data_IF_516241452872
#
_entry.id   IF_516241452872
#
_cell.length_a   1.000
_cell.length_b   1.000
_cell.length_c   1.000
_cell.angle_alpha   90.00
_cell.angle_beta   90.00
_cell.angle_gamma   90.00
#
_symmetry.space_group_name_H-M   'P 1'
#
loop_
_entity.id
_entity.type
_entity.pdbx_description
1 polymer ?
#
# COMPACT_ATOMS: atom_id res chain seq x y z
N UNK A 1 -11.12 44.75 -3.72
CA UNK A 1 -11.00 44.48 -4.77
C UNK A 1 -10.55 45.70 -5.55
N UNK A 2 -9.69 45.27 -6.68
CA UNK A 2 -8.89 46.54 -7.18
C UNK A 2 -10.19 47.07 -8.50
N UNK A 3 -10.24 48.26 -7.83
CA UNK A 3 -10.73 49.81 -8.78
C UNK A 3 -10.69 49.19 -10.37
N UNK A 4 -9.33 48.16 -11.03
CA UNK A 4 -9.33 48.61 -12.06
C UNK A 4 -9.58 47.53 -13.06
N UNK A 5 -10.01 46.34 -12.43
CA UNK A 5 -10.92 45.82 -14.05
C UNK A 5 -11.95 46.10 -14.22
N UNK A 6 -12.48 45.81 -15.84
CA UNK A 6 -13.87 46.10 -15.93
C UNK A 6 -14.49 44.38 -15.07
N UNK A 7 -15.83 44.65 -14.84
CA UNK A 7 -17.24 44.40 -14.65
C UNK A 7 -17.39 42.98 -15.94
N UNK A 8 -17.38 41.93 -15.49
CA UNK A 8 -17.71 40.71 -16.29
C UNK A 8 -18.15 40.83 -17.67
N UNK A 9 -19.44 41.85 -17.33
CA UNK A 9 -20.51 42.24 -18.60
C UNK A 9 -19.73 43.01 -19.65
N UNK A 10 -19.07 43.67 -19.03
CA UNK A 10 -17.69 44.92 -20.34
C UNK A 10 -17.00 43.84 -20.56
N UNK A 11 -16.17 42.47 -20.29
CA UNK A 11 -15.07 41.82 -21.02
C UNK A 11 -15.37 41.45 -22.39
N UNK A 12 -16.38 41.11 -23.05
CA UNK A 12 -16.82 40.88 -24.43
C UNK A 12 -16.86 41.61 -24.83
N UNK A 13 -17.15 43.06 -24.56
CA UNK A 13 -17.22 44.55 -25.58
C UNK A 13 -15.49 44.76 -25.67
N UNK A 14 -15.35 44.75 -25.11
CA UNK A 14 -13.57 44.91 -24.66
C UNK A 14 -12.80 44.12 -25.76
N UNK A 15 -13.43 42.77 -25.78
CA UNK A 15 -12.36 41.65 -26.43
C UNK A 15 -13.00 41.99 -27.86
N UNK A 16 -14.20 43.02 -28.31
CA UNK A 16 -14.59 43.16 -29.42
C UNK A 16 -13.40 43.97 -30.31
N UNK A 17 -13.83 44.98 -29.57
CA UNK A 17 -12.99 46.23 -29.64
C UNK A 17 -11.32 46.10 -29.69
N UNK A 18 -10.70 45.33 -28.59
CA UNK A 18 -9.19 44.61 -29.07
C UNK A 18 -9.30 43.83 -28.46
N UNK A 19 -8.82 42.81 -29.46
CA UNK A 19 -8.78 41.51 -29.39
C UNK A 19 -7.44 41.12 -27.98
N UNK A 20 -6.09 41.67 -28.16
CA UNK A 20 -5.11 41.62 -27.29
C UNK A 20 -5.67 41.68 -26.20
N UNK A 21 -6.00 43.38 -25.98
CA UNK A 21 -6.19 43.52 -24.42
C UNK A 21 -7.51 42.98 -23.57
N UNK A 22 -8.49 42.57 -24.59
CA UNK A 22 -9.77 42.01 -24.31
C UNK A 22 -8.95 40.37 -23.66
N UNK A 23 -8.35 39.74 -24.86
CA UNK A 23 -7.93 38.30 -23.59
C UNK A 23 -7.27 38.96 -22.04
N UNK A 24 -6.11 39.82 -22.27
CA UNK A 24 -5.63 40.03 -21.23
C UNK A 24 -6.35 40.56 -19.58
N UNK A 25 -7.73 41.25 -20.27
CA UNK A 25 -8.58 41.41 -18.89
C UNK A 25 -9.21 40.47 -18.91
N UNK A 26 -9.98 39.62 -19.88
CA UNK A 26 -10.41 38.19 -19.23
C UNK A 26 -9.36 37.47 -18.38
N UNK A 27 -8.39 37.06 -18.71
CA UNK A 27 -7.33 36.20 -17.86
C UNK A 27 -7.30 37.04 -16.28
N UNK A 28 -6.93 38.27 -16.36
CA UNK A 28 -6.96 38.81 -15.50
C UNK A 28 -8.12 39.08 -14.12
N UNK A 29 -9.41 38.79 -14.98
CA UNK A 29 -11.04 39.08 -14.28
C UNK A 29 -10.86 37.20 -14.10
N UNK A 30 -10.36 36.63 -14.60
CA UNK A 30 -10.05 34.90 -13.95
C UNK A 30 -9.50 34.72 -13.00
N UNK A 31 -8.51 35.07 -12.99
CA UNK A 31 -7.28 35.45 -12.25
C UNK A 31 -7.35 36.12 -10.35
N UNK A 32 -8.02 37.06 -10.93
CA UNK A 32 -9.02 37.76 -9.21
C UNK A 32 -10.47 37.00 -8.80
N UNK A 33 -11.13 36.18 -9.99
CA UNK A 33 -12.31 35.87 -9.28
C UNK A 33 -12.33 34.02 -8.76
N UNK A 34 -11.16 34.04 -9.19
CA UNK A 34 -10.80 32.39 -8.83
C UNK A 34 -9.34 31.78 -8.28
N UNK A 35 -9.26 31.08 -7.16
CA UNK A 35 -7.87 31.13 -6.43
C UNK A 35 -7.33 30.12 -7.73
N UNK A 36 -6.40 30.40 -8.63
CA UNK A 36 -5.87 29.81 -9.23
C UNK A 36 -4.11 29.25 -9.61
N UNK A 37 -3.49 28.30 -9.18
CA UNK A 37 -2.02 27.91 -9.12
C UNK A 37 -1.74 26.97 -10.44
N UNK A 38 -1.12 27.40 -11.25
CA UNK A 38 -0.33 26.69 -12.07
C UNK A 38 0.91 26.04 -12.01
N UNK A 39 1.06 25.10 -11.73
CA UNK A 39 2.68 24.18 -11.64
C UNK A 39 3.48 24.82 -12.25
N UNK A 40 4.61 25.21 -12.06
CA UNK A 40 5.97 25.39 -13.15
C UNK A 40 6.64 24.53 -13.71
N UNK A 41 6.03 23.77 -14.56
CA UNK A 41 6.34 22.15 -15.06
C UNK A 41 6.01 22.52 -16.66
N UNK A 42 7.27 21.55 -17.28
CA UNK A 42 6.40 21.69 -18.79
C UNK A 42 5.32 21.22 -19.08
N UNK A 43 4.06 20.52 -18.35
CA UNK A 43 2.52 20.89 -18.40
C UNK A 43 1.97 21.47 -17.74
N UNK A 44 2.85 22.59 -17.61
CA UNK A 44 2.14 23.72 -16.81
C UNK A 44 0.38 23.44 -16.18
N UNK A 45 0.79 22.16 -15.27
CA UNK A 45 -0.72 21.85 -14.66
C UNK A 45 -1.30 22.75 -13.77
N UNK A 46 -2.80 23.09 -14.00
CA UNK A 46 -3.30 24.38 -13.70
C UNK A 46 -4.15 24.34 -13.26
N UNK A 47 -4.73 24.43 -11.41
CA UNK A 47 -5.41 24.23 -10.48
C UNK A 47 -6.14 25.28 -10.24
N UNK A 48 -7.49 25.31 -9.71
CA UNK A 48 -7.96 26.13 -8.94
C UNK A 48 -8.49 24.99 -7.75
N UNK A 49 -8.86 26.25 -6.65
CA UNK A 49 -9.30 25.86 -5.54
C UNK A 49 -10.96 25.53 -5.22
N UNK A 50 -11.41 24.49 -5.16
CA UNK A 50 -13.09 24.47 -4.99
C UNK A 50 -13.35 23.48 -3.78
N UNK A 51 -14.00 23.54 -3.47
CA UNK A 51 -14.71 21.86 -2.50
C UNK A 51 -13.79 21.93 -1.44
N UNK A 52 -12.91 22.83 -0.82
CA UNK A 52 -11.80 22.75 0.15
C UNK A 52 -10.56 22.27 -0.49
N UNK A 53 -10.37 21.97 -1.51
CA UNK A 53 -9.09 21.47 -2.43
C UNK A 53 -8.36 22.23 -3.77
N UNK A 54 -7.29 22.36 -4.27
CA UNK A 54 -6.80 22.50 -5.84
C UNK A 54 -7.14 21.17 -6.31
N UNK A 55 -8.34 21.51 -7.31
CA UNK A 55 -8.71 20.44 -8.96
C UNK A 55 -8.22 20.91 -10.35
N UNK A 56 -8.11 20.50 -10.73
CA UNK A 56 -7.46 20.69 -12.74
C UNK A 56 -8.23 21.56 -13.02
N UNK A 57 -8.15 22.74 -13.43
CA UNK A 57 -9.01 23.51 -13.67
C UNK A 57 -9.08 24.29 -15.52
N UNK A 58 -8.39 23.78 -16.34
CA UNK A 58 -8.43 23.58 -17.42
C UNK A 58 -9.61 23.71 -18.35
N UNK A 59 -10.35 23.10 -18.30
CA UNK A 59 -11.53 23.06 -18.45
C UNK A 59 -12.57 23.36 -18.25
N UNK A 60 -12.79 23.79 -16.64
CA UNK A 60 -13.52 24.77 -16.38
C UNK A 60 -12.88 25.71 -16.37
N UNK A 61 -11.75 26.63 -16.80
CA UNK A 61 -11.26 27.79 -17.16
C UNK A 61 -11.93 27.99 -18.24
N UNK A 62 -11.60 27.11 -19.75
CA UNK A 62 -12.33 27.28 -20.99
C UNK A 62 -14.04 27.10 -21.05
N UNK A 63 -14.79 26.54 -20.10
CA UNK A 63 -16.12 26.74 -20.20
C UNK A 63 -16.07 28.33 -19.18
N UNK A 64 -15.79 28.88 -19.14
CA UNK A 64 -15.74 30.50 -17.80
C UNK A 64 -15.32 31.63 -19.45
N UNK A 65 -14.33 30.89 -19.91
CA UNK A 65 -14.09 32.10 -21.24
C UNK A 65 -15.48 31.61 -22.55
N UNK A 66 -15.73 30.60 -22.40
CA UNK A 66 -16.86 30.40 -23.68
C UNK A 66 -18.63 30.69 -22.93
N UNK A 67 -18.73 30.91 -21.37
CA UNK A 67 -19.58 32.03 -21.14
C UNK A 67 -19.49 33.62 -21.50
N UNK A 68 -18.15 34.01 -20.97
CA UNK A 68 -18.19 35.04 -21.40
C UNK A 68 -17.88 35.65 -22.84
N UNK A 69 -17.68 34.97 -23.58
CA UNK A 69 -17.92 35.29 -25.10
C UNK A 69 -18.59 35.21 -26.06
N UNK A 70 -19.17 33.94 -25.88
CA UNK A 70 -19.99 32.91 -26.36
C UNK A 70 -19.10 32.78 -27.60
N UNK A 71 -20.38 33.07 -29.08
CA UNK A 71 -19.75 32.59 -30.16
C UNK A 71 -18.07 33.50 -30.64
N UNK A 72 -17.60 33.84 -30.25
CA UNK A 72 -15.89 34.56 -30.26
C UNK A 72 -15.27 34.06 -29.42
N UNK A 73 -15.08 32.82 -28.85
CA UNK A 73 -14.92 31.54 -27.92
C UNK A 73 -13.78 30.28 -28.97
N UNK A 74 -13.48 31.04 -29.94
CA UNK A 74 -13.01 30.15 -30.81
C UNK A 74 -11.74 28.93 -29.96
N UNK A 75 -11.52 28.12 -30.36
CA UNK A 75 -10.13 26.73 -29.25
C UNK A 75 -9.00 27.64 -29.14
N UNK A 76 -8.35 28.22 -30.39
CA UNK A 76 -7.42 29.17 -29.99
C UNK A 76 -7.39 30.55 -29.50
N UNK A 77 -8.38 31.34 -29.20
CA UNK A 77 -8.85 32.37 -28.60
C UNK A 77 -9.02 32.20 -26.64
N UNK A 78 -9.47 30.42 -26.23
CA UNK A 78 -9.20 29.98 -25.32
C UNK A 78 -8.05 29.82 -25.08
N UNK A 79 -7.26 28.97 -26.18
CA UNK A 79 -5.82 28.79 -25.48
C UNK A 79 -4.91 30.08 -24.77
N UNK A 80 -5.11 30.98 -25.67
CA UNK A 80 -4.42 32.16 -25.53
C UNK A 80 -4.53 32.56 -24.28
N UNK A 81 -6.04 32.91 -23.95
CA UNK A 81 -6.33 33.35 -22.27
C UNK A 81 -5.83 32.40 -21.26
N UNK A 82 -6.46 31.00 -21.55
CA UNK A 82 -5.68 30.34 -20.67
C UNK A 82 -4.07 30.11 -20.14
N UNK A 83 -3.55 30.47 -21.70
CA UNK A 83 -1.83 30.71 -21.13
C UNK A 83 -1.26 31.59 -20.53
N UNK A 84 -2.58 32.82 -21.10
CA UNK A 84 -1.76 34.42 -19.94
C UNK A 84 -2.30 34.10 -18.28
N UNK A 85 -3.03 33.20 -18.18
CA UNK A 85 -3.63 32.96 -16.85
C UNK A 85 -2.51 32.31 -16.28
N UNK A 86 -2.19 31.37 -16.70
CA UNK A 86 -1.04 30.06 -16.73
C UNK A 86 0.28 31.29 -16.04
N UNK A 87 0.43 32.24 -16.93
CA UNK A 87 1.86 32.75 -17.17
C UNK A 87 1.55 33.67 -15.52
N UNK A 88 0.60 34.53 -15.37
CA UNK A 88 0.19 35.22 -14.19
C UNK A 88 -0.30 34.00 -13.09
N UNK A 89 -0.14 32.68 -12.45
CA UNK A 89 -0.45 31.84 -12.00
C UNK A 89 0.65 30.61 -11.55
N UNK A 90 1.96 31.25 -12.24
CA UNK A 90 2.98 29.88 -11.69
C UNK A 90 3.57 30.43 -10.50
N UNK A 91 3.64 29.03 -9.99
CA UNK A 91 4.14 28.53 -8.72
C UNK A 91 4.99 27.29 -8.48
N UNK A 92 5.92 26.93 -8.00
CA UNK A 92 7.04 26.21 -7.82
C UNK A 92 6.02 24.68 -7.48
N UNK A 93 6.12 23.77 -7.97
CA UNK A 93 5.63 22.46 -7.21
C UNK A 93 5.42 22.08 -5.73
N UNK A 94 6.35 22.76 -5.54
CA UNK A 94 6.26 22.14 -3.53
C UNK A 94 5.47 22.80 -3.11
N UNK A 95 4.85 24.09 -3.74
CA UNK A 95 3.79 24.68 -2.79
C UNK A 95 2.18 23.56 -2.16
N UNK A 96 2.35 22.55 -3.35
CA UNK A 96 1.68 21.87 -3.09
C UNK A 96 1.48 20.21 -1.73
N UNK A 97 2.98 20.83 -1.11
CA UNK A 97 2.67 20.15 -0.23
C UNK A 97 2.37 20.56 0.88
N UNK A 98 1.34 20.50 1.42
CA UNK A 98 0.94 21.23 2.40
C UNK A 98 1.21 20.85 4.27
N UNK A 99 1.58 21.34 5.49
CA UNK A 99 1.69 21.07 6.63
C UNK A 99 1.37 19.46 6.76
N UNK A 100 2.30 18.92 7.57
CA UNK A 100 1.98 17.24 7.75
C UNK A 100 0.90 16.81 8.91
N UNK A 101 1.00 18.12 9.80
CA UNK A 101 0.11 18.35 10.65
C UNK A 101 -1.20 18.51 10.42
N UNK A 102 -1.72 18.68 9.18
CA UNK A 102 -3.42 18.74 8.59
C UNK A 102 -3.49 17.56 7.69
N UNK A 103 -4.71 17.28 7.91
CA UNK A 103 -5.43 16.25 7.65
C UNK A 103 -6.77 17.47 6.68
N UNK A 104 -7.20 17.19 5.41
CA UNK A 104 -8.12 17.25 4.59
C UNK A 104 -9.22 16.85 4.58
N UNK A 105 -10.27 17.33 5.24
CA UNK A 105 -11.21 16.43 5.29
C UNK A 105 -12.62 17.13 4.77
N UNK A 106 -13.71 16.64 4.31
CA UNK A 106 -14.90 16.65 3.70
C UNK A 106 -15.53 17.73 3.96
N UNK A 107 -15.77 18.14 5.63
CA UNK A 107 -15.83 19.22 6.41
C UNK A 107 -15.18 20.13 7.20
N UNK A 108 -13.48 20.06 6.66
CA UNK A 108 -12.44 21.02 7.19
C UNK A 108 -11.17 20.61 7.11
N UNK A 109 -10.41 21.36 7.69
CA UNK A 109 -9.22 20.88 7.62
C UNK A 109 -8.96 20.24 8.80
N UNK A 110 -8.63 19.15 9.31
CA UNK A 110 -8.11 18.77 10.90
C UNK A 110 -6.60 19.24 11.15
N UNK A 111 -6.73 19.59 12.34
CA UNK A 111 -5.19 19.71 12.54
C UNK A 111 -4.70 18.67 13.81
N UNK A 112 -3.72 17.82 13.32
CA UNK A 112 -3.36 16.62 14.35
C UNK A 112 -2.78 17.56 16.02
N UNK A 113 -1.90 18.71 15.53
CA UNK A 113 -1.61 19.11 16.67
C UNK A 113 -2.79 19.77 17.73
N UNK A 114 -3.47 20.17 17.31
CA UNK A 114 -4.39 21.35 18.31
C UNK A 114 -5.52 20.08 18.55
N UNK A 115 -5.63 19.29 17.18
CA UNK A 115 -6.77 18.56 17.46
C UNK A 115 -7.97 19.37 17.22
N UNK A 116 -8.16 20.14 16.58
CA UNK A 116 -9.20 21.29 15.95
C UNK A 116 -10.05 20.96 14.52
N UNK A 117 -10.83 21.23 13.81
CA UNK A 117 -11.45 21.24 12.72
C UNK A 117 -11.58 22.77 12.29
N UNK A 118 -10.38 22.89 11.39
CA UNK A 118 -10.39 24.47 10.85
C UNK A 118 -10.76 24.38 9.56
N UNK A 119 -11.46 25.92 9.44
CA UNK A 119 -12.30 26.24 7.88
C UNK A 119 -11.32 25.67 6.72
N UNK A 120 -11.56 25.17 5.66
CA UNK A 120 -10.94 25.51 4.22
C UNK A 120 -10.41 26.67 4.09
N UNK A 121 -9.27 26.04 3.64
CA UNK A 121 -8.32 27.92 3.22
C UNK A 121 -7.55 27.16 1.45
N UNK A 122 -7.30 28.23 0.58
CA UNK A 122 -6.60 28.10 -0.63
C UNK A 122 -5.30 28.20 -0.20
N UNK A 123 -5.03 28.92 0.89
CA UNK A 123 -3.39 28.90 1.48
C UNK A 123 -2.83 27.70 2.41
N UNK A 124 -3.80 26.94 2.58
CA UNK A 124 -3.13 24.99 2.94
C UNK A 124 -2.50 24.27 1.58
N UNK A 125 -2.83 25.26 0.22
CA UNK A 125 -2.36 23.97 -1.05
C UNK A 125 -2.84 22.57 -1.05
N UNK A 126 -3.76 22.27 -0.08
CA UNK A 126 -3.70 20.57 -0.93
C UNK A 126 -4.37 20.53 -2.12
N UNK A 127 -3.84 19.39 -2.52
CA UNK A 127 -4.59 18.70 -4.04
C UNK A 127 -5.29 17.47 -3.86
N UNK A 128 -5.72 16.85 -2.40
CA UNK A 128 -6.27 15.65 -2.12
C UNK A 128 -6.79 15.75 -0.80
N UNK A 129 -8.45 15.16 -0.91
CA UNK A 129 -9.26 15.32 0.52
C UNK A 129 -9.50 14.25 0.79
N UNK A 130 -9.47 13.81 1.60
CA UNK A 130 -10.59 12.29 2.36
C UNK A 130 -11.63 12.74 2.08
N UNK A 131 -12.75 12.01 2.21
CA UNK A 131 -13.93 12.27 1.52
C UNK A 131 -14.84 11.32 3.02
N UNK A 132 -14.61 12.09 3.77
CA UNK A 132 -15.04 11.65 5.33
C UNK A 132 -15.10 12.93 6.25
N UNK A 133 -16.15 13.01 6.78
CA UNK A 133 -16.42 14.55 7.99
C UNK A 133 -15.96 13.81 9.20
N UNK A 134 -15.08 15.02 9.87
CA UNK A 134 -14.80 14.79 11.04
C UNK A 134 -16.09 15.06 11.87
N UNK A 135 -16.76 13.76 12.93
CA UNK A 135 -18.01 13.94 13.49
C UNK A 135 -17.66 13.53 15.12
N UNK A 136 -16.79 14.49 16.15
CA UNK A 136 -16.13 14.13 17.29
C UNK A 136 -16.97 12.84 17.78
N UNK A 137 -18.03 12.73 18.17
CA UNK A 137 -19.39 11.53 18.63
C UNK A 137 -19.50 10.60 17.69
N UNK A 138 -18.88 10.42 16.42
CA UNK A 138 -19.19 9.45 16.08
C UNK A 138 -18.12 7.84 16.03
N UNK A 139 -18.56 6.98 16.08
CA UNK A 139 -18.54 5.65 16.32
C UNK A 139 -18.71 4.95 15.24
N UNK A 140 -17.89 3.60 15.03
CA UNK A 140 -18.06 2.73 13.99
C UNK A 140 -18.46 0.92 14.31
N UNK A 141 -19.26 0.94 14.81
CA UNK A 141 -19.84 -0.37 15.60
C UNK A 141 -19.86 -1.70 14.37
N UNK A 142 -20.42 -1.50 13.31
CA UNK A 142 -20.25 -2.19 11.97
C UNK A 142 -18.78 -2.79 11.80
N UNK A 143 -18.14 -1.58 11.93
CA UNK A 143 -16.87 -2.20 10.99
C UNK A 143 -15.92 -2.97 12.38
N UNK A 144 -16.19 -2.06 13.64
CA UNK A 144 -15.62 -2.99 14.80
C UNK A 144 -15.93 -4.36 14.84
N UNK A 145 -17.45 -4.66 14.72
CA UNK A 145 -18.00 -5.98 14.40
C UNK A 145 -17.13 -7.07 13.68
N UNK A 146 -17.40 -6.38 12.43
CA UNK A 146 -16.53 -6.84 10.78
C UNK A 146 -15.15 -7.09 11.22
N UNK A 147 -14.43 -6.12 11.84
CA UNK A 147 -12.95 -6.99 11.94
C UNK A 147 -12.86 -7.71 12.90
N UNK A 148 -13.63 -7.82 13.97
CA UNK A 148 -13.61 -8.95 15.03
C UNK A 148 -14.02 -10.36 14.54
N UNK A 149 -14.68 -10.36 13.34
CA UNK A 149 -15.01 -11.41 12.43
C UNK A 149 -13.85 -11.83 11.55
N UNK A 150 -12.82 -11.61 11.73
CA UNK A 150 -11.87 -11.36 10.22
C UNK A 150 -10.73 -11.61 10.62
N UNK A 151 -10.62 -10.55 12.09
CA UNK A 151 -8.57 -10.41 12.14
C UNK A 151 -8.70 -11.26 13.54
N UNK A 152 -7.34 -11.75 13.70
CA UNK A 152 -7.21 -12.13 15.32
C UNK A 152 -7.25 -10.58 16.36
N UNK A 153 -7.49 -10.61 17.18
CA UNK A 153 -7.87 -9.83 18.58
C UNK A 153 -6.35 -8.72 18.33
N UNK A 154 -5.51 -9.27 18.46
CA UNK A 154 -3.86 -9.05 18.21
C UNK A 154 -3.65 -7.90 17.28
N UNK A 155 -4.19 -8.30 15.42
CA UNK A 155 -4.50 -7.54 14.75
C UNK A 155 -5.02 -5.89 14.65
N UNK A 156 -6.54 -5.91 15.65
CA UNK A 156 -7.31 -5.27 15.20
C UNK A 156 -6.42 -3.77 15.74
N UNK A 157 -5.61 -3.76 16.91
CA UNK A 157 -5.02 -2.20 17.05
C UNK A 157 -3.91 -2.27 16.06
N UNK A 158 -3.29 -3.17 15.47
CA UNK A 158 -2.33 -2.97 13.94
C UNK A 158 -3.33 -2.73 12.70
N UNK A 159 -4.00 -2.53 12.70
CA UNK A 159 -4.81 -2.48 11.81
C UNK A 159 -5.62 -0.97 11.79
N UNK A 160 -6.09 -0.75 13.21
CA UNK A 160 -6.25 0.59 13.57
C UNK A 160 -5.51 1.96 13.54
N UNK A 161 -3.69 1.53 13.81
CA UNK A 161 -3.04 1.92 13.33
C UNK A 161 -2.29 2.30 11.88
N UNK A 162 -3.16 1.35 11.44
CA UNK A 162 -2.44 1.69 9.85
C UNK A 162 -3.28 2.22 9.19
N UNK A 163 -4.68 2.48 9.52
CA UNK A 163 -5.78 3.55 9.47
C UNK A 163 -5.55 5.04 10.10
N UNK A 164 -4.99 4.94 10.98
CA UNK A 164 -4.01 6.03 10.99
C UNK A 164 -2.73 6.88 10.80
N UNK A 165 -1.75 5.68 10.16
CA UNK A 165 -1.01 5.87 9.42
C UNK A 165 -1.26 6.34 7.60
N UNK A 166 -2.10 6.17 7.30
CA UNK A 166 -2.79 6.06 6.22
C UNK A 166 -2.76 8.03 5.99
N UNK A 167 -3.53 8.52 6.81
CA UNK A 167 -4.03 9.96 7.12
C UNK A 167 -2.92 10.72 7.40
N UNK A 168 -1.44 10.32 7.80
CA UNK A 168 -0.09 11.45 7.77
C UNK A 168 0.72 11.56 6.73
N UNK A 169 0.97 12.34 5.58
CA UNK A 169 1.59 12.65 4.86
C UNK A 169 3.16 12.73 4.93
N UNK A 170 3.38 11.60 5.91
CA UNK A 170 5.10 11.93 6.05
C UNK A 170 5.04 10.09 6.17
N UNK A 171 5.82 9.57 5.80
CA UNK A 171 6.62 7.71 6.24
C UNK A 171 7.68 7.90 7.40
N UNK A 172 7.17 7.85 8.71
CA UNK A 172 8.21 7.48 9.39
C UNK A 172 8.23 6.50 10.32
N UNK A 173 7.34 5.49 9.95
CA UNK A 173 7.39 4.46 10.12
C UNK A 173 7.67 3.19 8.84
N UNK A 174 8.68 2.83 8.76
CA UNK A 174 9.29 1.73 7.71
C UNK A 174 8.15 0.47 7.47
N UNK A 175 7.12 0.60 7.28
CA UNK A 175 5.74 -0.68 7.24
C UNK A 175 5.24 -0.72 5.89
N UNK A 176 4.63 -1.86 5.15
CA UNK A 176 3.69 -1.65 4.36
C UNK A 176 3.01 -2.94 5.01
N UNK A 177 1.84 -3.35 4.55
CA UNK A 177 0.64 -4.15 4.92
C UNK A 177 0.73 -5.70 4.20
N UNK A 178 0.37 -6.55 4.24
CA UNK A 178 -0.45 -7.59 3.19
C UNK A 178 -1.26 -8.80 3.99
N UNK A 179 -2.35 -8.73 3.45
CA UNK A 179 -3.20 -9.40 4.32
C UNK A 179 -2.94 -10.66 2.90
N UNK A 180 -2.75 -12.29 4.23
CA UNK A 180 -2.61 -13.24 3.46
C UNK A 180 -3.51 -14.23 4.37
N UNK A 181 -4.29 -15.07 2.90
CA UNK A 181 -5.36 -15.92 2.99
C UNK A 181 -5.92 -16.43 1.97
N UNK A 182 -6.34 -17.48 2.30
CA UNK A 182 -7.40 -18.73 1.22
C UNK A 182 -8.96 -17.09 0.70
N UNK A 183 -9.55 -17.49 -0.09
CA UNK A 183 -10.63 -16.91 -0.83
C UNK A 183 -11.83 -16.94 0.33
N UNK A 184 -12.76 -16.18 0.08
CA UNK A 184 -13.77 -15.79 0.89
C UNK A 184 -13.46 -15.48 2.24
N UNK A 185 -12.60 -14.87 2.92
CA UNK A 185 -11.89 -14.98 4.78
C UNK A 185 -12.22 -13.27 4.79
N UNK A 186 -12.63 -12.20 3.95
CA UNK A 186 -12.98 -10.69 4.31
C UNK A 186 -12.14 -9.70 3.54
N UNK A 187 -10.55 -10.57 2.87
CA UNK A 187 -9.63 -9.12 2.47
C UNK A 187 -9.69 -8.51 1.77
N UNK A 188 -10.79 -9.09 0.65
CA UNK A 188 -10.89 -7.48 -0.81
C UNK A 188 -12.30 -6.33 0.66
N UNK A 189 -13.44 -7.01 1.43
CA UNK A 189 -14.27 -6.09 1.75
C UNK A 189 -13.26 -5.12 2.97
N UNK A 190 -12.20 -5.70 3.54
CA UNK A 190 -11.33 -4.68 4.00
C UNK A 190 -10.63 -3.87 3.07
N UNK A 191 -10.06 -3.99 2.24
CA UNK A 191 -9.88 -3.29 1.43
C UNK A 191 -10.93 -2.34 0.62
N UNK A 192 -11.69 -2.77 0.25
CA UNK A 192 -13.02 -1.67 0.14
C UNK A 192 -13.46 -1.04 0.96
N UNK A 193 -13.22 -1.35 2.41
CA UNK A 193 -13.57 -0.22 3.51
C UNK A 193 -12.36 0.57 3.66
N UNK A 194 -11.51 0.29 3.08
CA UNK A 194 -9.81 1.08 3.57
C UNK A 194 -9.89 1.80 2.66
N UNK A 195 -10.00 1.78 0.87
CA UNK A 195 -10.38 2.67 -0.05
C UNK A 195 -11.72 3.18 -0.10
N UNK A 196 -12.94 3.39 0.44
CA UNK A 196 -13.80 4.00 0.85
C UNK A 196 -13.89 4.90 1.43
N UNK A 197 -12.94 4.95 2.77
CA UNK A 197 -12.64 6.01 3.62
C UNK A 197 -11.37 6.80 2.77
N UNK A 198 -10.66 6.10 2.29
CA UNK A 198 -9.62 7.15 1.92
C UNK A 198 -9.77 7.84 0.84
N UNK A 199 -10.96 7.57 -0.05
CA UNK A 199 -11.42 8.00 -1.19
C UNK A 199 -9.98 7.33 -2.19
N UNK A 200 -11.05 6.94 -3.57
CA UNK A 200 -10.10 6.76 -4.69
C UNK A 200 -9.95 7.15 -5.66
N UNK A 201 -9.98 9.23 -5.40
CA UNK A 201 -9.01 9.73 -6.31
C UNK A 201 -7.50 9.88 -5.13
N UNK A 202 -7.30 9.39 -3.71
CA UNK A 202 -6.53 9.43 -3.25
C UNK A 202 -5.86 8.08 -3.30
N UNK A 203 -6.24 6.91 -3.83
CA UNK A 203 -5.58 5.54 -3.83
C UNK A 203 -4.41 5.60 -5.16
N UNK A 204 -3.93 4.39 -5.02
CA UNK A 204 -3.17 4.36 -6.15
C UNK A 204 -3.24 3.05 -6.46
N UNK A 205 -3.23 2.08 -7.56
CA UNK A 205 -3.03 0.59 -7.77
C UNK A 205 -1.99 -0.27 -8.68
N UNK A 206 -0.87 0.15 -7.72
CA UNK A 206 0.60 -0.73 -8.67
C UNK A 206 0.63 -1.72 -7.78
N UNK A 207 0.56 -3.11 -8.48
CA UNK A 207 1.30 -4.45 -7.91
C UNK A 207 2.76 -3.94 -7.42
N UNK A 208 2.88 -5.08 -6.33
CA UNK A 208 4.53 -4.97 -5.76
C UNK A 208 5.71 -5.24 -6.23
N UNK A 209 5.58 -6.29 -7.98
CA UNK A 209 6.37 -6.30 -8.71
C UNK A 209 6.41 -5.05 -9.94
N UNK A 210 5.61 -4.07 -9.95
CA UNK A 210 5.73 -3.10 -10.78
C UNK A 210 6.18 -1.91 -9.98
N UNK A 211 5.84 -1.79 -8.64
CA UNK A 211 6.94 -0.71 -7.67
C UNK A 211 8.50 -1.16 -8.02
N UNK A 212 8.91 -2.55 -7.75
CA UNK A 212 10.22 -2.72 -7.69
C UNK A 212 10.89 -2.57 -9.06
N UNK A 213 10.08 -2.75 -10.33
CA UNK A 213 10.89 -2.68 -11.76
C UNK A 213 10.34 -1.80 -12.54
N UNK A 214 9.48 -0.59 -12.39
CA UNK A 214 8.71 -0.17 -13.33
C UNK A 214 8.89 1.36 -12.99
N UNK A 215 9.76 2.46 -13.79
CA UNK A 215 9.58 3.87 -13.22
C UNK A 215 8.60 4.61 -13.23
N UNK A 216 7.51 4.30 -13.88
CA UNK A 216 6.22 5.07 -14.48
C UNK A 216 5.41 4.10 -13.05
N UNK A 217 5.51 3.69 -12.42
CA UNK A 217 4.50 2.89 -11.52
C UNK A 217 5.06 3.69 -10.42
N UNK A 218 5.88 4.06 -10.12
CA UNK A 218 6.67 4.81 -8.95
C UNK A 218 5.92 6.29 -8.86
N UNK A 219 5.66 6.96 -10.16
CA UNK A 219 4.60 8.35 -10.07
C UNK A 219 3.16 8.40 -10.00
N UNK A 220 2.86 6.93 -10.11
CA UNK A 220 1.25 6.47 -9.67
C UNK A 220 1.50 6.93 -7.68
N UNK A 221 2.18 6.81 -7.35
CA UNK A 221 2.09 7.30 -6.09
C UNK A 221 2.16 8.53 -5.29
N UNK A 222 2.61 9.63 -6.58
CA UNK A 222 2.62 11.43 -6.25
C UNK A 222 1.21 11.38 -5.66
N UNK A 223 1.52 12.37 -4.52
CA UNK A 223 0.53 12.41 -3.95
C UNK A 223 -0.82 11.69 -3.38
N UNK A 224 -0.32 10.66 -3.40
CA UNK A 224 -1.69 9.51 -2.66
C UNK A 224 -0.88 9.15 -1.06
N UNK A 225 -2.12 8.38 -1.35
CA UNK A 225 -2.72 8.31 0.81
C UNK A 225 -1.97 7.08 0.73
N UNK A 226 -2.85 6.37 -0.23
CA UNK A 226 -2.59 4.76 0.05
C UNK A 226 -2.22 4.02 -1.70
N UNK A 227 -1.12 3.25 -1.81
CA UNK A 227 -1.16 2.10 -2.88
C UNK A 227 -2.10 1.20 -1.99
N UNK A 228 -3.29 0.63 -2.56
CA UNK A 228 -4.57 -0.73 -2.49
C UNK A 228 -4.25 -1.38 -3.87
N UNK A 229 -3.53 -2.77 -3.53
CA UNK A 229 -3.75 -3.60 -4.72
C UNK A 229 -4.12 -4.91 -4.10
N UNK A 230 -5.44 -5.62 -4.69
CA UNK A 230 -5.67 -7.10 -4.33
C UNK A 230 -5.36 -7.63 -5.49
N UNK A 231 -5.23 -9.24 -4.86
CA UNK A 231 -4.93 -10.50 -5.42
C UNK A 231 -3.27 -10.10 -6.35
N UNK A 232 -2.82 -10.04 -5.72
CA UNK A 232 -0.93 -10.32 -6.08
C UNK A 232 -0.77 -11.76 -6.50
N UNK A 233 -0.25 -11.50 -7.72
CA UNK A 233 0.22 -12.59 -8.26
C UNK A 233 1.41 -13.00 -7.31
N UNK A 234 1.66 -14.59 -7.39
CA UNK A 234 2.57 -15.59 -6.87
C UNK A 234 3.64 -15.36 -7.69
N UNK A 235 4.27 -14.18 -8.49
CA UNK A 235 5.82 -14.34 -9.36
C UNK A 235 6.69 -13.78 -7.92
N UNK A 236 7.90 -14.50 -8.33
CA UNK A 236 8.81 -13.69 -7.53
C UNK A 236 9.01 -12.34 -7.64
N UNK A 237 9.54 -11.41 -6.54
CA UNK A 237 9.94 -10.33 -6.71
C UNK A 237 11.56 -10.23 -7.05
N UNK A 238 11.34 -9.75 -8.21
CA UNK A 238 12.99 -9.93 -8.64
C UNK A 238 13.99 -9.01 -8.16
N UNK A 239 13.38 -7.21 -7.75
CA UNK A 239 14.24 -6.16 -7.43
C UNK A 239 13.04 -5.83 -5.95
N UNK A 240 13.62 -5.38 -5.02
CA UNK A 240 12.97 -4.77 -3.61
C UNK A 240 13.89 -3.72 -3.39
N UNK A 241 14.48 -2.86 -3.95
CA UNK A 241 15.13 -1.87 -4.00
C UNK A 241 14.06 -0.27 -3.52
N UNK A 242 12.82 -0.52 -5.08
CA UNK A 242 11.77 0.86 -4.98
C UNK A 242 11.04 0.55 -3.64
N UNK A 243 10.77 -0.78 -3.51
CA UNK A 243 9.84 -1.07 -2.01
C UNK A 243 10.35 -0.58 -1.09
N UNK A 244 11.92 -0.92 -0.74
CA UNK A 244 12.28 -0.10 0.14
C UNK A 244 12.74 1.58 0.12
N UNK A 245 12.45 2.07 -0.41
CA UNK A 245 12.33 3.47 -0.51
C UNK A 245 10.78 4.05 -0.65
N UNK A 246 10.14 3.36 -1.44
CA UNK A 246 8.54 3.42 -1.03
C UNK A 246 8.54 3.78 -0.02
N UNK A 247 8.47 2.57 0.84
CA UNK A 247 8.20 2.76 2.26
C UNK A 247 9.47 3.43 3.58
N UNK A 248 10.54 3.87 2.65
CA UNK A 248 11.36 4.33 3.41
C UNK A 248 11.48 6.03 3.67
N UNK A 249 10.27 6.47 3.28
CA UNK A 249 9.99 8.16 3.34
C UNK A 249 11.14 8.75 2.56
N UNK A 250 12.06 8.67 1.62
CA UNK A 250 13.04 9.03 1.20
C UNK A 250 12.08 9.91 -0.33
N UNK A 251 13.76 10.36 -0.80
CA UNK A 251 12.91 11.00 -2.22
C UNK A 251 13.16 9.70 -3.32
N UNK A 252 12.14 9.71 -4.28
CA UNK A 252 11.95 8.53 -4.78
C UNK A 252 11.99 10.01 -6.30
N UNK A 253 12.24 8.52 -6.94
CA UNK A 253 12.72 9.32 -8.61
C UNK A 253 11.13 9.16 -9.40
N UNK A 254 10.48 9.63 -10.40
CA UNK A 254 9.23 9.30 -10.61
C UNK A 254 9.52 10.04 -12.22
N UNK A 255 8.98 9.08 -13.05
CA UNK A 255 8.80 9.45 -14.70
C UNK A 255 7.60 9.28 -15.20
N UNK A 256 6.36 10.66 -15.40
CA UNK A 256 5.52 10.09 -16.05
C UNK A 256 5.76 9.87 -17.79
N UNK A 257 4.48 9.42 -18.95
CA UNK A 257 5.25 9.43 -20.11
C UNK A 257 5.01 10.83 -20.72
N UNK A 258 6.08 11.39 -21.53
CA UNK A 258 6.46 12.34 -21.68
C UNK A 258 6.38 13.52 -21.27
N UNK A 259 6.79 13.55 -19.95
CA UNK A 259 6.80 14.19 -18.85
C UNK A 259 8.93 14.17 -18.69
N UNK A 260 9.31 15.16 -18.04
CA UNK A 260 10.04 15.34 -17.60
C UNK A 260 9.87 14.51 -16.05
N UNK A 261 11.44 13.90 -15.61
CA UNK A 261 12.04 12.48 -14.95
C UNK A 261 11.31 14.06 -13.75
N UNK A 262 11.01 13.87 -12.28
CA UNK A 262 10.72 14.52 -11.06
C UNK A 262 11.24 13.41 -9.91
N UNK A 263 11.55 13.90 -8.78
CA UNK A 263 11.35 13.67 -7.43
C UNK A 263 10.66 13.96 -6.52
N UNK A 264 10.01 13.07 -5.74
CA UNK A 264 9.09 13.64 -4.54
C UNK A 264 9.52 12.85 -3.29
N UNK A 265 8.76 12.92 -2.19
CA UNK A 265 8.82 12.34 -1.09
C UNK A 265 7.47 11.56 -0.92
N UNK A 266 7.86 10.19 -1.08
CA UNK A 266 6.18 9.42 -0.88
C UNK A 266 5.57 9.09 0.29
N UNK A 267 4.46 9.32 0.43
CA UNK A 267 3.74 9.30 1.74
C UNK A 267 2.87 7.82 1.56
N UNK A 268 2.52 7.72 0.71
CA UNK A 268 1.07 7.28 -0.08
C UNK A 268 1.77 5.42 0.71
N UNK A 269 1.36 4.91 2.09
CA UNK A 269 0.66 3.15 2.86
C UNK A 269 0.75 2.72 1.36
N UNK A 270 1.35 1.73 2.01
CA UNK A 270 1.11 0.04 1.03
C UNK A 270 0.44 -0.87 1.62
N UNK A 271 -0.36 -0.91 0.94
CA UNK A 271 -1.59 -2.06 1.63
C UNK A 271 -1.33 -3.21 0.03
N UNK A 272 -1.42 -4.33 0.43
CA UNK A 272 -1.78 -5.87 -0.51
C UNK A 272 -2.16 -6.76 -0.14
N UNK A 273 -3.11 -7.48 -1.02
CA UNK A 273 -3.64 -8.83 -0.52
C UNK A 273 -3.27 -9.69 -1.27
N UNK A 274 -2.93 -11.34 -0.95
CA UNK A 274 -2.39 -12.00 -1.58
C UNK A 274 -3.27 -13.64 -0.90
N UNK A 275 -3.66 -14.74 -1.88
CA UNK A 275 -3.80 -15.84 -0.93
C UNK A 275 -2.55 -16.49 -1.21
N UNK A 276 -1.55 -16.11 -1.66
CA UNK A 276 0.15 -16.56 -1.29
C UNK A 276 0.84 -15.36 -1.72
N UNK A 277 1.86 -15.10 -0.50
CA UNK A 277 2.89 -14.12 -0.89
C UNK A 277 3.90 -14.52 -1.72
N UNK A 278 4.33 -13.52 -2.26
CA UNK A 278 5.33 -13.59 -3.70
C UNK A 278 6.48 -13.64 -2.62
N UNK A 279 7.34 -14.48 -2.98
CA UNK A 279 8.91 -14.33 -2.37
C UNK A 279 10.03 -13.54 -3.50
N UNK A 280 10.89 -12.91 -2.38
CA UNK A 280 11.60 -12.18 -3.00
C UNK A 280 12.60 -12.83 -2.83
N UNK A 281 13.34 -12.44 -4.15
CA UNK A 281 14.94 -13.48 -4.52
C UNK A 281 16.10 -13.54 -3.40
N UNK A 282 16.31 -12.36 -2.87
CA UNK A 282 16.94 -11.98 -2.15
C UNK A 282 16.49 -12.60 -0.30
N UNK A 283 16.49 -13.73 -0.22
CA UNK A 283 16.30 -14.57 0.82
C UNK A 283 16.82 -14.01 2.14
N UNK A 284 18.14 -13.36 2.22
CA UNK A 284 18.37 -13.02 3.45
C UNK A 284 18.49 -11.79 3.76
N UNK A 285 17.27 -10.88 3.08
CA UNK A 285 17.36 -9.59 2.90
C UNK A 285 16.67 -9.07 4.32
N UNK A 286 16.69 -9.14 5.58
CA UNK A 286 15.86 -9.08 6.66
C UNK A 286 15.46 -7.53 6.43
N UNK A 287 15.90 -6.56 5.90
CA UNK A 287 15.73 -4.85 5.59
C UNK A 287 14.29 -5.51 5.04
N UNK A 288 14.18 -6.02 4.10
CA UNK A 288 12.84 -5.97 3.44
C UNK A 288 11.91 -6.35 4.50
N UNK A 289 12.09 -7.66 4.76
CA UNK A 289 10.93 -8.49 5.55
C UNK A 289 10.73 -7.49 7.14
N UNK A 290 11.85 -6.87 7.31
CA UNK A 290 11.33 -5.65 8.73
C UNK A 290 10.19 -4.51 8.61
N UNK A 291 9.87 -4.47 6.87
CA UNK A 291 9.20 -4.13 6.34
C UNK A 291 7.47 -4.29 6.97
N UNK A 292 7.41 -5.22 6.58
CA UNK A 292 6.24 -6.09 6.55
C UNK A 292 5.40 -6.31 7.63
N UNK A 293 4.29 -6.20 7.58
CA UNK A 293 2.98 -6.18 8.92
C UNK A 293 2.18 -7.31 7.80
N UNK A 294 2.20 -8.69 8.14
CA UNK A 294 1.55 -9.91 7.98
C UNK A 294 0.25 -10.12 8.19
N UNK A 295 -0.95 -9.85 7.91
CA UNK A 295 -2.06 -10.07 8.65
C UNK A 295 -2.51 -11.39 8.06
N UNK A 296 -2.92 -12.71 8.92
CA UNK A 296 -3.41 -13.44 8.16
C UNK A 296 -4.90 -13.83 8.44
N UNK A 297 -5.74 -14.31 7.03
CA UNK A 297 -7.25 -14.21 7.08
C UNK A 297 -7.36 -16.01 6.57
N UNK A 298 -7.28 -16.65 7.82
CA UNK A 298 -7.66 -18.01 7.96
C UNK A 298 -8.92 -17.95 8.37
N UNK A 299 -9.63 -17.28 8.98
CA UNK A 299 -11.49 -17.82 9.16
C UNK A 299 -12.20 -17.65 8.30
N UNK A 300 -12.91 -18.36 7.58
CA UNK A 300 -14.09 -18.38 6.41
C UNK A 300 -14.57 -17.69 7.17
N UNK A 301 -15.37 -16.84 6.12
CA UNK A 301 -16.91 -16.73 6.85
C UNK A 301 -17.99 -17.20 5.87
N UNK A 302 -19.03 -17.99 7.06
CA UNK A 302 -19.64 -18.71 6.78
C UNK A 302 -20.77 -18.36 5.67
N UNK A 303 -21.34 -17.49 6.46
CA UNK A 303 -23.44 -16.72 5.59
C UNK A 303 -22.17 -15.16 4.79
N UNK A 304 -21.41 -15.75 3.84
CA UNK A 304 -21.34 -14.29 3.11
C UNK A 304 -22.48 -13.15 2.48
N UNK A 305 -22.73 -12.24 3.12
CA UNK A 305 -23.75 -11.39 2.59
C UNK A 305 -22.99 -10.58 1.51
N UNK A 306 -23.64 -10.51 -0.11
CA UNK A 306 -23.24 -9.44 -0.98
C UNK A 306 -23.46 -8.17 -0.65
N UNK A 307 -24.56 -7.76 0.32
CA UNK A 307 -24.50 -6.16 0.28
C UNK A 307 -23.77 -6.00 1.80
N UNK A 308 -22.85 -6.36 2.31
CA UNK A 308 -22.19 -6.26 3.55
C UNK A 308 -21.34 -4.98 3.20
N UNK A 309 -20.87 -5.03 1.96
CA UNK A 309 -19.70 -3.47 1.79
C UNK A 309 -20.70 -1.97 2.27
N UNK A 310 -21.84 -2.42 1.47
CA UNK A 310 -22.87 -0.91 1.50
C UNK A 310 -23.62 -0.54 3.07
N UNK A 311 -23.71 -1.02 3.87
CA UNK A 311 -23.76 -1.21 4.75
C UNK A 311 -22.50 -1.01 6.03
N UNK A 312 -21.34 -1.19 5.63
CA UNK A 312 -19.99 -0.86 6.29
C UNK A 312 -19.31 0.24 5.72
N UNK A 313 -19.42 0.86 4.86
CA UNK A 313 -19.02 2.43 3.98
C UNK A 313 -19.79 3.43 4.09
N UNK A 314 -21.24 3.39 5.00
CA UNK A 314 -22.45 4.44 5.84
C UNK A 314 -21.25 5.40 5.64
N UNK A 315 -22.05 7.39 5.57
CA UNK A 315 -21.18 8.41 6.09
C UNK A 315 -20.99 8.21 7.69
N UNK A 316 -21.99 7.80 8.10
CA UNK A 316 -21.79 7.66 10.17
C UNK A 316 -20.91 6.68 9.97
N UNK A 317 -20.57 5.33 9.46
CA UNK A 317 -19.53 4.31 9.97
C UNK A 317 -17.89 4.85 9.53
N UNK A 318 -18.29 5.66 8.39
CA UNK A 318 -16.98 6.53 7.86
C UNK A 318 -16.04 7.40 8.67
N UNK A 319 -17.50 8.06 9.11
CA UNK A 319 -16.94 9.44 10.46
C UNK A 319 -16.20 8.63 11.82
N UNK A 320 -16.82 6.96 11.80
CA UNK A 320 -16.72 6.53 13.50
C UNK A 320 -15.14 6.03 13.07
N UNK A 321 -15.01 5.32 11.69
CA UNK A 321 -13.73 5.05 11.53
C UNK A 321 -12.54 6.23 11.52
N UNK A 322 -12.56 7.38 11.10
CA UNK A 322 -11.83 8.48 11.63
C UNK A 322 -11.42 8.56 12.73
N UNK A 323 -12.59 8.67 13.57
CA UNK A 323 -12.06 8.81 15.15
C UNK A 323 -11.65 7.20 15.35
N UNK A 324 -11.73 6.48 14.90
CA UNK A 324 -11.02 4.91 15.61
C UNK A 324 -9.53 5.51 15.05
N UNK A 325 -9.22 5.58 13.70
CA UNK A 325 -8.05 5.85 12.66
C UNK A 325 -7.42 6.91 13.74
N UNK A 326 -8.10 7.99 14.16
CA UNK A 326 -7.24 9.15 15.44
C UNK A 326 -6.49 8.79 16.52
N UNK A 327 -7.14 7.67 17.09
CA UNK A 327 -6.33 6.98 18.01
C UNK A 327 -5.77 5.84 18.05
N UNK A 328 -5.29 5.24 16.80
CA UNK A 328 -3.92 4.68 16.35
C UNK A 328 -3.40 5.59 15.87
N UNK A 329 -3.67 6.92 14.63
CA UNK A 329 -2.36 7.56 14.74
C UNK A 329 -1.64 8.22 16.22
N UNK A 330 -2.45 8.46 17.04
CA UNK A 330 -1.94 9.40 18.29
C UNK A 330 -1.02 8.24 18.50
N UNK A 331 -1.44 6.90 19.20
CA UNK A 331 -0.75 6.08 19.26
C UNK A 331 0.73 5.65 18.27
N UNK A 332 0.54 5.96 17.17
CA UNK A 332 1.66 5.75 16.70
C UNK A 332 2.69 6.80 16.44
N UNK A 333 2.62 8.10 16.62
CA UNK A 333 3.19 9.42 16.85
C UNK A 333 3.77 9.28 18.30
N UNK A 334 3.13 8.65 19.33
CA UNK A 334 3.67 8.81 20.85
C UNK A 334 4.52 7.18 20.84
N UNK A 335 4.32 5.84 20.03
CA UNK A 335 5.48 5.20 20.23
C UNK A 335 6.50 4.64 19.34
N UNK A 336 5.83 5.48 18.18
CA UNK A 336 6.81 5.36 17.12
C UNK A 336 7.45 4.14 16.59
N UNK A 337 6.33 3.58 16.94
CA UNK A 337 5.98 1.98 16.41
C UNK A 337 4.77 1.42 16.41
N UNK A 338 4.50 0.14 15.30
CA UNK A 338 3.17 -0.34 15.66
C UNK A 338 2.89 -1.80 16.74
N UNK A 339 1.88 -1.68 16.99
CA UNK A 339 1.63 -2.72 17.87
C UNK A 339 2.01 -4.39 17.28
N UNK A 340 2.51 -4.25 16.53
CA UNK A 340 2.74 -5.51 15.76
C UNK A 340 4.01 -6.24 16.10
N UNK A 341 4.29 -7.35 16.80
CA UNK A 341 5.05 -7.83 17.58
C UNK A 341 6.21 -8.83 17.03
N UNK A 342 5.76 -9.39 15.98
CA UNK A 342 6.50 -10.53 14.99
C UNK A 342 7.81 -9.86 14.41
N UNK A 343 9.27 -10.45 14.60
CA UNK A 343 10.46 -10.40 13.94
C UNK A 343 10.65 -10.36 12.77
N UNK A 344 11.56 -9.88 12.22
CA UNK A 344 11.34 -9.76 10.29
C UNK A 344 11.63 -11.21 10.38
N UNK A 345 12.70 -12.39 10.86
CA UNK A 345 12.71 -13.68 10.86
C UNK A 345 11.64 -14.50 10.82
N UNK A 346 10.61 -14.38 11.92
CA UNK A 346 8.76 -14.58 11.74
C UNK A 346 8.30 -14.46 10.62
N UNK A 347 8.45 -13.19 10.11
CA UNK A 347 8.19 -12.87 8.29
C UNK A 347 8.26 -13.21 8.02
N UNK A 348 9.84 -13.50 7.79
CA UNK A 348 10.21 -14.28 6.71
C UNK A 348 9.47 -15.60 6.56
N UNK A 349 9.55 -16.35 7.52
CA UNK A 349 8.93 -17.63 7.60
C UNK A 349 7.28 -17.75 7.88
N UNK A 350 6.42 -16.65 8.15
CA UNK A 350 5.27 -16.27 7.39
C UNK A 350 5.23 -15.93 6.28
N UNK A 351 6.02 -15.46 5.61
CA UNK A 351 5.98 -15.25 4.03
C UNK A 351 6.10 -16.57 2.89
N UNK A 352 7.34 -17.74 3.41
CA UNK A 352 7.17 -18.79 3.12
C UNK A 352 6.93 -19.72 2.70
N UNK A 353 6.00 -19.73 4.23
CA UNK A 353 4.86 -20.67 4.63
C UNK A 353 3.85 -20.36 3.36
N UNK A 354 3.37 -19.42 3.66
CA UNK A 354 2.25 -19.17 3.01
C UNK A 354 2.37 -19.27 1.36
N UNK A 355 3.60 -19.76 0.48
CA UNK A 355 4.32 -19.75 -0.32
C UNK A 355 4.23 -20.98 -0.89
N UNK A 356 4.80 -21.74 0.32
CA UNK A 356 5.09 -22.81 -0.41
C UNK A 356 5.01 -24.35 0.35
N UNK A 357 4.25 -25.39 0.05
CA UNK A 357 4.14 -26.64 0.50
C UNK A 357 5.54 -27.23 1.05
N UNK A 358 6.14 -26.88 0.95
CA UNK A 358 7.74 -27.75 0.89
C UNK A 358 8.37 -26.48 1.94
N UNK A 359 8.05 -24.96 2.23
CA UNK A 359 8.39 -24.21 3.34
C UNK A 359 7.73 -24.88 4.65
N UNK A 360 6.19 -25.34 4.58
CA UNK A 360 5.42 -25.54 5.46
C UNK A 360 5.75 -27.07 5.80
N UNK A 361 6.40 -28.30 5.11
CA UNK A 361 6.91 -28.93 5.55
C UNK A 361 8.41 -29.15 6.22
N UNK A 362 9.33 -28.42 5.84
CA UNK A 362 10.71 -28.28 6.50
C UNK A 362 10.21 -27.70 7.88
N UNK A 363 8.96 -26.90 7.97
CA UNK A 363 9.05 -25.92 9.32
C UNK A 363 8.02 -27.01 10.25
N UNK A 364 7.70 -28.04 9.67
CA UNK A 364 6.52 -28.90 10.60
C UNK A 364 7.17 -30.06 10.70
N UNK A 365 8.10 -30.78 9.82
CA UNK A 365 8.76 -32.31 9.66
C UNK A 365 9.95 -31.94 10.25
N UNK A 366 11.04 -31.12 9.67
CA UNK A 366 11.96 -31.00 9.71
C UNK A 366 13.13 -30.45 10.97
N UNK A 367 14.05 -30.78 11.15
CA UNK A 367 15.11 -29.98 12.55
C UNK A 367 16.54 -30.55 12.21
N UNK A 368 17.68 -29.12 12.31
CA UNK A 368 18.87 -29.75 11.57
C UNK A 368 19.25 -30.44 13.01
N UNK A 369 19.63 -31.45 12.71
CA UNK A 369 20.73 -32.41 13.01
C UNK A 369 22.03 -32.96 12.84
N UNK A 370 22.92 -32.70 13.74
CA UNK A 370 24.42 -33.10 13.13
C UNK A 370 24.48 -34.68 13.08
N UNK A 371 25.59 -35.32 12.34
CA UNK A 371 25.81 -36.14 11.69
C UNK A 371 24.44 -37.48 11.55
N UNK A 372 23.24 -37.12 11.38
CA UNK A 372 22.37 -37.40 11.28
C UNK A 372 21.67 -37.43 9.21
N UNK A 373 21.47 -38.26 8.92
CA UNK A 373 20.83 -37.93 7.48
C UNK A 373 19.37 -38.88 6.95
N UNK A 374 18.98 -38.62 5.74
CA UNK A 374 17.34 -38.76 5.66
C UNK A 374 17.72 -39.24 4.35
N UNK A 375 17.20 -40.30 3.46
CA UNK A 375 17.21 -40.77 2.11
C UNK A 375 16.77 -40.03 1.11
N UNK A 376 16.92 -39.51 0.24
CA UNK A 376 16.16 -38.51 -1.06
C UNK A 376 14.83 -38.86 -1.05
N UNK A 377 14.43 -40.46 -1.25
CA UNK A 377 13.57 -40.96 -1.79
C UNK A 377 12.57 -40.63 -0.63
N UNK A 378 13.20 -41.23 0.84
CA UNK A 378 12.54 -41.19 2.19
C UNK A 378 12.08 -39.68 2.19
N UNK A 379 12.87 -38.75 2.09
CA UNK A 379 12.07 -37.33 2.49
C UNK A 379 10.85 -36.67 1.25
N UNK A 380 11.46 -37.61 0.20
CA UNK A 380 10.07 -36.72 -0.80
C UNK A 380 9.20 -38.04 -0.43
N UNK A 381 8.84 -39.08 -0.15
CA UNK A 381 7.52 -39.54 0.48
C UNK A 381 7.35 -39.09 1.46
N UNK A 382 8.36 -38.83 2.33
CA UNK A 382 7.63 -37.81 3.55
C UNK A 382 7.09 -36.82 3.36
N UNK A 383 7.32 -36.14 2.44
CA UNK A 383 6.59 -34.63 1.92
C UNK A 383 5.39 -35.15 1.14
N UNK A 384 5.28 -36.01 0.26
CA UNK A 384 4.05 -36.65 0.21
C UNK A 384 2.73 -36.71 0.54
N UNK A 385 3.46 -37.59 1.46
CA UNK A 385 2.37 -37.88 2.41
C UNK A 385 1.80 -36.72 3.39
N UNK A 386 3.05 -35.86 4.07
CA UNK A 386 2.51 -34.39 4.28
C UNK A 386 1.47 -33.74 3.48
N UNK A 387 1.93 -33.36 2.79
CA UNK A 387 0.77 -32.63 1.58
C UNK A 387 -0.42 -33.54 1.34
N UNK A 388 -0.62 -34.38 1.34
CA UNK A 388 -1.65 -35.51 1.14
C UNK A 388 -2.43 -35.34 2.27
N UNK A 389 -1.84 -35.19 3.73
CA UNK A 389 -2.67 -34.98 4.86
C UNK A 389 -3.22 -33.43 5.32
N UNK A 390 -2.38 -32.40 4.80
CA UNK A 390 -2.75 -31.28 4.82
C UNK A 390 -3.77 -30.14 3.84
N UNK A 391 -3.71 -31.32 2.60
CA UNK A 391 -4.74 -30.88 1.34
C UNK A 391 -3.85 -30.11 0.69
N UNK A 392 -2.58 -30.17 0.80
CA UNK A 392 -1.59 -28.96 -0.35
C UNK A 392 -1.29 -29.48 -1.50
N UNK A 393 -0.54 -28.79 -2.25
CA UNK A 393 -0.19 -30.05 -3.53
C UNK A 393 1.39 -29.72 -3.36
N UNK A 394 1.78 -31.08 -4.09
CA UNK A 394 2.35 -32.13 -3.97
C UNK A 394 3.42 -31.08 -5.42
N UNK A 395 5.17 -31.17 -5.31
CA UNK A 395 5.41 -30.64 -6.27
C UNK A 395 6.86 -32.09 -6.56
N UNK A 396 7.70 -31.43 -7.90
CA UNK A 396 7.73 -33.08 -8.88
C UNK A 396 9.28 -33.21 -8.00
N UNK A 397 8.97 -34.26 -7.67
CA UNK A 397 11.13 -35.00 -7.36
C UNK A 397 11.61 -34.04 -6.92
N UNK A 398 11.94 -33.74 -8.71
CA UNK A 398 13.58 -32.63 -9.02
C UNK A 398 13.27 -31.47 -8.44
N UNK A 399 12.40 -30.69 -8.26
CA UNK A 399 11.52 -29.25 -7.94
C UNK A 399 12.15 -29.58 -6.38
N UNK A 400 11.41 -30.32 -5.94
CA UNK A 400 11.11 -30.65 -4.43
C UNK A 400 12.54 -30.45 -4.05
N UNK A 401 13.63 -31.75 -4.68
CA UNK A 401 15.31 -31.74 -3.82
C UNK A 401 15.61 -30.21 -4.25
N UNK A 402 15.68 -29.21 -5.34
CA UNK A 402 16.36 -27.96 -5.55
C UNK A 402 15.42 -26.76 -4.54
N UNK A 403 14.58 -26.88 -4.03
CA UNK A 403 13.76 -26.01 -3.33
C UNK A 403 13.85 -26.02 -1.88
N UNK A 404 14.08 -27.96 -1.81
CA UNK A 404 14.24 -28.07 -0.15
C UNK A 404 15.48 -27.36 0.43
N UNK A 405 16.85 -26.77 -0.57
CA UNK A 405 17.69 -26.19 0.54
C UNK A 405 17.32 -24.78 0.63
N UNK A 406 16.67 -24.39 -0.21
CA UNK A 406 16.54 -22.71 -0.29
C UNK A 406 15.32 -22.96 1.25
N UNK A 407 14.71 -23.79 1.94
CA UNK A 407 14.28 -23.57 2.84
C UNK A 407 14.82 -23.64 4.34
N UNK A 408 15.82 -24.93 4.02
CA UNK A 408 16.81 -25.63 5.06
C UNK A 408 18.15 -25.88 4.40
N UNK A 409 18.53 -24.50 4.62
CA UNK A 409 19.97 -24.19 3.95
C UNK A 409 20.96 -24.86 4.64
N UNK A 410 20.81 -25.88 6.32
CA UNK A 410 21.72 -26.60 7.04
C UNK A 410 21.55 -27.81 5.68
N UNK A 411 20.54 -28.52 5.47
CA UNK A 411 20.46 -29.73 4.47
C UNK A 411 21.70 -29.75 3.62
N UNK A 412 22.77 -31.07 3.15
CA UNK A 412 23.51 -30.95 1.92
C UNK A 412 23.68 -32.18 1.56
N UNK A 413 24.14 -32.44 0.43
CA UNK A 413 23.90 -33.59 -0.08
C UNK A 413 25.31 -34.52 0.27
N UNK A 414 24.70 -35.99 0.30
CA UNK A 414 25.31 -36.69 1.19
C UNK A 414 25.17 -38.27 0.72
N UNK A 415 26.14 -39.30 -0.11
CA UNK A 415 26.16 -40.27 -0.27
C UNK A 415 26.97 -41.33 1.00
N UNK A 416 25.72 -41.65 2.15
CA UNK A 416 26.12 -42.63 2.53
C UNK A 416 26.10 -44.57 2.12
N UNK A 417 27.46 -44.98 2.56
CA UNK A 417 26.96 -46.92 2.03
C UNK A 417 25.37 -47.13 3.13
N UNK A 418 24.73 -47.37 2.51
CA UNK A 418 22.98 -48.75 3.10
C UNK A 418 23.88 -49.33 3.86
N UNK A 419 22.81 -50.17 4.05
CA UNK A 419 23.12 -51.78 5.09
C UNK A 419 23.13 -52.68 3.92
N UNK A 420 22.67 -52.57 2.68
CA UNK A 420 23.10 -53.45 1.47
C UNK A 420 24.61 -53.44 1.03
N UNK A 421 25.93 -51.78 1.46
CA UNK A 421 26.73 -51.48 1.04
C UNK A 421 26.71 -50.67 -0.37
N UNK A 422 25.55 -50.56 -0.59
CA UNK A 422 25.11 -50.07 -1.66
C UNK A 422 25.31 -48.29 -1.66
N UNK A 423 25.55 -47.22 -2.53
CA UNK A 423 25.45 -45.50 -2.06
C UNK A 423 24.24 -46.02 -2.22
N UNK A 424 23.69 -44.76 -1.25
CA UNK A 424 22.48 -44.44 -1.01
C UNK A 424 22.71 -42.98 -1.16
N UNK A 425 21.34 -42.09 -1.89
CA UNK A 425 21.45 -40.34 -2.47
C UNK A 425 20.91 -40.04 -1.38
N UNK A 426 21.60 -39.48 -0.06
CA UNK A 426 20.39 -38.52 1.27
C UNK A 426 20.66 -36.96 1.23
N UNK A 427 20.44 -36.55 2.16
CA UNK A 427 20.64 -35.12 2.95
C UNK A 427 20.87 -35.57 4.52
N UNK A 428 22.17 -34.80 4.19
CA UNK A 428 22.67 -34.82 5.61
C UNK A 428 22.18 -33.75 6.60
N UNK A 429 23.19 -33.30 7.78
CA UNK A 429 22.37 -32.50 8.99
C UNK A 429 20.50 -32.46 9.22
N UNK A 430 19.95 -33.24 9.06
CA UNK A 430 19.02 -33.39 9.13
C UNK A 430 18.06 -34.50 9.83
N UNK A 431 17.42 -34.27 10.49
CA UNK A 431 16.29 -35.59 10.81
C UNK A 431 14.72 -35.02 11.37
N UNK A 432 14.06 -35.90 11.03
CA UNK A 432 12.37 -35.63 11.21
C UNK A 432 12.35 -35.59 12.71
N UNK A 433 10.74 -34.27 13.10
CA UNK A 433 10.61 -33.65 14.27
C UNK A 433 9.42 -35.23 15.05
N UNK A 434 9.77 -35.33 16.03
CA UNK A 434 9.26 -36.63 16.56
C UNK A 434 10.36 -37.90 16.79
N UNK A 435 11.68 -37.82 15.93
CA UNK A 435 12.23 -39.47 16.38
C UNK A 435 12.98 -38.72 17.35
N UNK A 436 12.82 -38.87 18.70
CA UNK A 436 13.38 -39.12 20.08
C UNK A 436 13.45 -40.53 20.32
N UNK A 437 14.93 -40.68 20.28
CA UNK A 437 15.95 -41.78 20.96
C UNK A 437 14.66 -43.08 21.18
N UNK A 438 14.99 -43.67 20.67
CA UNK A 438 14.35 -44.98 20.76
C UNK A 438 15.33 -46.25 20.75
N UNK A 439 16.67 -45.48 20.55
CA UNK A 439 18.26 -46.40 20.59
C UNK A 439 18.96 -45.77 21.48
N UNK A 440 18.65 -45.95 22.74
CA UNK A 440 19.90 -45.63 23.98
C UNK A 440 19.41 -46.80 24.98
N UNK A 441 18.39 -47.54 25.30
CA UNK A 441 18.43 -48.63 26.42
C UNK A 441 17.87 -50.36 25.24
N UNK A 442 19.24 -50.53 24.98
CA UNK A 442 19.26 -52.18 25.02
C UNK A 442 20.70 -52.17 24.52
N UNK A 443 21.64 -52.70 26.22
CA UNK A 443 22.81 -53.07 25.61
C UNK A 443 24.31 -52.94 26.87
N UNK A 444 23.69 -53.08 28.23
CA UNK A 444 24.53 -53.78 29.22
C UNK A 444 23.90 -54.49 30.22
N UNK A 445 23.53 -56.12 29.55
CA UNK A 445 23.69 -56.68 30.88
C UNK A 445 24.64 -57.75 30.50
N UNK A 446 25.42 -58.37 31.21
CA UNK A 446 26.41 -59.51 31.54
C UNK A 446 26.99 -60.19 30.89
N UNK A 447 28.53 -60.17 31.29
CA UNK A 447 29.09 -60.90 31.99
C UNK A 447 29.58 -60.29 33.00
N UNK A 448 29.22 -61.07 34.19
CA UNK A 448 30.33 -61.44 35.42
C UNK A 448 30.49 -63.10 34.97
N UNK A 449 31.92 -63.87 35.40
CA UNK A 449 32.20 -65.08 35.80
C UNK A 449 33.50 -65.22 35.12
#
# INVERSE_FOLDING_TARGET
MNEDNPPRGALKGLFIKNKPEGRHAIAQYLVQEYCIKTMDTRERNTYIFRGGYYVPAINFLKGEVEEILGSLSGGNTKNEIISKVQDMTLVERDIFNPPTNLINLKNGVFNITTKELLSHSPDYNFLTKIPVEYKPEADCPAIKKFLGEVLYPEDIPVMQEFLGFTLIRRYFIKKAVILCGERDTGKTTLLNIIEAFIGKDNISGVSLQKIGSDKFATAALYQKYLNSFDDLSFKDIKENGNFKMATGGGSMGAENKYESTFKFENFAKLIFSANKIPIAKDNDDLAYFSRWIVLTFDKKIEKPDALVIDKLITPEEMSGVLNWAFYGMYRLIETQKFSYTKEPFEIKQIMQRSGSSIANFVADCLTQATDNWIGKDEMYDAFIKYVGKNGMKGTLKQEFGKELQNYAGYIADFKPKGEDGKQVYAWRNVKFIGEEEENLEGGFEGYES
#
